data_IF_765396485437
#
_entry.id   IF_765396485437
#
_cell.length_a   1.000
_cell.length_b   1.000
_cell.length_c   1.000
_cell.angle_alpha   90.00
_cell.angle_beta   90.00
_cell.angle_gamma   90.00
#
_symmetry.space_group_name_H-M   'P 1'
#
loop_
_entity.id
_entity.type
_entity.pdbx_description
1 polymer ?
#
# COMPACT_ATOMS: atom_id res chain seq x y z
N UNK A 1 -11.80 13.41 -16.41
CA UNK A 1 -11.93 12.55 -14.97
C UNK A 1 -11.91 13.23 -14.32
N UNK A 2 -12.15 13.04 -12.98
CA UNK A 2 -11.72 13.24 -11.87
C UNK A 2 -10.94 12.54 -11.27
N UNK A 3 -9.60 12.64 -10.74
CA UNK A 3 -8.48 12.15 -10.20
C UNK A 3 -9.72 11.23 -8.66
N UNK A 4 -9.15 10.06 -8.46
CA UNK A 4 -9.85 9.54 -6.94
C UNK A 4 -8.50 9.13 -6.41
N UNK A 5 -8.81 9.39 -4.80
CA UNK A 5 -7.87 8.76 -3.67
C UNK A 5 -7.93 7.28 -3.83
N UNK A 6 -6.65 6.76 -3.26
CA UNK A 6 -6.64 5.10 -2.92
C UNK A 6 -5.42 4.85 -2.02
N UNK A 7 -6.00 4.07 -1.05
CA UNK A 7 -4.81 3.35 -0.46
C UNK A 7 -4.88 2.38 -0.58
N UNK A 8 -3.48 1.79 0.10
CA UNK A 8 -2.97 0.81 -0.44
C UNK A 8 -2.56 -0.76 0.37
N UNK A 9 -2.51 -1.51 0.89
CA UNK A 9 -2.47 -2.51 2.58
C UNK A 9 -1.83 -3.57 2.08
N UNK A 10 -1.58 -3.91 3.10
CA UNK A 10 -0.67 -5.26 2.42
C UNK A 10 -1.08 -5.77 3.82
N UNK A 11 -1.55 -7.57 4.00
CA UNK A 11 -1.35 -8.12 5.26
C UNK A 11 -0.26 -8.80 5.43
N UNK A 12 0.76 -8.69 4.68
CA UNK A 12 1.93 -9.39 4.19
C UNK A 12 3.37 -8.37 5.91
N UNK A 13 3.54 -9.03 6.44
CA UNK A 13 5.00 -8.90 7.43
C UNK A 13 4.11 -8.37 8.61
N UNK A 14 4.86 -8.05 9.55
CA UNK A 14 4.97 -7.46 10.96
C UNK A 14 5.36 -6.16 10.70
N UNK A 15 3.94 -5.53 12.13
CA UNK A 15 4.58 -4.21 12.41
C UNK A 15 5.06 -3.99 13.94
N UNK A 16 6.44 -3.83 14.38
CA UNK A 16 6.74 -3.47 14.92
C UNK A 16 6.11 -2.12 15.92
N UNK A 17 6.09 -2.64 17.14
CA UNK A 17 5.16 -1.69 18.09
C UNK A 17 6.25 -0.55 19.15
N UNK A 18 6.18 0.09 19.68
CA UNK A 18 6.45 0.89 20.22
C UNK A 18 7.07 0.33 21.79
N UNK A 19 6.80 -0.81 21.80
CA UNK A 19 7.58 -1.76 22.84
C UNK A 19 8.45 -2.53 21.96
N UNK A 20 8.62 -2.29 20.64
CA UNK A 20 9.38 -3.42 20.55
C UNK A 20 9.27 -5.16 19.84
N UNK A 21 7.63 -4.99 20.49
CA UNK A 21 7.00 -6.33 20.01
C UNK A 21 6.16 -6.47 18.35
N UNK A 22 6.70 -7.28 17.49
CA UNK A 22 6.14 -7.57 16.23
C UNK A 22 4.61 -8.03 16.68
N UNK A 23 3.91 -7.14 15.85
CA UNK A 23 2.53 -7.51 15.35
C UNK A 23 2.10 -7.60 14.47
N UNK A 24 1.06 -8.99 14.23
CA UNK A 24 0.15 -9.37 13.19
C UNK A 24 -1.02 -8.04 12.87
N UNK A 25 -0.51 -7.52 11.90
CA UNK A 25 -1.71 -6.26 11.22
C UNK A 25 -1.47 -5.74 10.08
N UNK A 26 -2.14 -5.63 9.09
CA UNK A 26 -2.33 -4.72 8.05
C UNK A 26 -1.32 -3.72 7.96
N UNK A 27 -0.37 -3.35 6.88
CA UNK A 27 0.33 -2.20 6.22
C UNK A 27 -0.12 -1.56 5.62
N UNK A 28 0.31 -0.04 5.71
CA UNK A 28 -0.03 0.78 4.61
C UNK A 28 1.21 0.63 4.27
N UNK A 29 1.06 0.28 2.40
CA UNK A 29 2.06 0.69 1.29
C UNK A 29 2.10 2.29 0.70
N UNK A 30 1.09 2.76 0.91
CA UNK A 30 1.17 4.10 0.54
C UNK A 30 0.04 4.48 -0.20
N UNK A 31 -0.56 5.71 -0.83
CA UNK A 31 -1.18 6.11 -1.10
C UNK A 31 -1.11 6.90 -2.82
N UNK A 32 -2.00 7.19 -3.32
CA UNK A 32 -2.11 7.24 -4.81
C UNK A 32 -2.88 7.80 -5.33
N UNK A 33 -3.15 8.49 -6.54
CA UNK A 33 -3.83 9.55 -6.64
C UNK A 33 -4.39 8.71 -8.59
N UNK A 34 -5.28 8.12 -9.11
CA UNK A 34 -5.52 7.77 -10.26
C UNK A 34 -6.68 7.37 -10.93
N UNK A 35 -7.11 7.80 -12.44
CA UNK A 35 -8.65 7.56 -13.24
C UNK A 35 -9.12 6.43 -12.28
N UNK A 36 -8.66 5.32 -12.19
CA UNK A 36 -8.74 4.35 -11.60
C UNK A 36 -8.01 3.74 -10.64
N UNK A 37 -8.03 2.43 -10.10
CA UNK A 37 -7.25 1.43 -9.28
C UNK A 37 -5.91 0.92 -9.92
N UNK A 38 -5.91 0.64 -11.43
CA UNK A 38 -4.56 0.28 -11.85
C UNK A 38 -4.12 1.20 -12.19
N UNK A 39 -4.33 2.30 -13.07
CA UNK A 39 -3.38 3.81 -12.88
C UNK A 39 -2.86 3.74 -11.46
N UNK A 40 -3.58 4.00 -10.49
CA UNK A 40 -2.98 4.05 -9.01
C UNK A 40 -1.96 2.82 -8.56
N UNK A 41 -2.49 1.53 -8.58
CA UNK A 41 -1.54 1.09 -8.58
C UNK A 41 0.09 0.61 -9.27
N UNK A 42 0.32 1.42 -10.53
CA UNK A 42 1.17 1.34 -11.44
C UNK A 42 1.96 2.28 -10.72
N UNK A 43 1.05 3.77 -10.37
CA UNK A 43 2.10 4.76 -9.79
C UNK A 43 2.75 4.38 -8.17
N UNK A 44 1.92 3.60 -7.49
CA UNK A 44 2.23 2.69 -6.27
C UNK A 44 3.84 2.05 -6.52
N UNK A 45 3.95 1.15 -7.46
CA UNK A 45 4.94 0.97 -7.41
C UNK A 45 6.09 1.51 -8.31
N UNK A 46 5.68 2.67 -9.34
CA UNK A 46 6.76 3.52 -9.47
C UNK A 46 7.51 4.48 -8.34
N UNK A 47 6.39 5.09 -7.21
CA UNK A 47 6.60 5.76 -6.83
C UNK A 47 7.63 5.46 -5.28
N UNK A 48 7.26 3.70 -5.01
CA UNK A 48 7.45 2.89 -4.05
C UNK A 48 8.46 1.77 -4.45
N UNK A 49 9.50 2.65 -5.34
CA UNK A 49 10.15 0.66 -5.67
C UNK A 49 10.81 -0.39 -4.55
N UNK A 50 10.98 -0.02 -3.09
CA UNK A 50 10.59 -1.40 -2.06
C UNK A 50 10.18 -1.68 -2.01
N UNK A 51 8.90 -1.92 -2.45
CA UNK A 51 7.76 -2.65 -2.14
C UNK A 51 8.38 -4.07 -3.46
N UNK A 52 8.85 -3.70 -4.13
CA UNK A 52 9.66 -4.81 -5.34
C UNK A 52 10.40 -5.40 -4.62
N UNK A 53 11.41 -5.14 -3.87
CA UNK A 53 12.51 -5.76 -3.34
C UNK A 53 12.08 -6.31 -1.52
N UNK A 54 10.82 -5.89 -0.77
CA UNK A 54 11.02 -6.11 0.47
C UNK A 54 9.48 -7.50 0.43
N UNK A 55 9.16 -7.67 -0.60
CA UNK A 55 8.69 -9.51 -0.63
C UNK A 55 7.04 -9.00 -0.36
N UNK A 56 6.52 -7.79 -0.11
CA UNK A 56 5.45 -7.70 -0.30
C UNK A 56 4.47 -7.90 -1.06
N UNK A 57 3.75 -9.07 -1.31
CA UNK A 57 3.14 -9.87 -2.40
C UNK A 57 1.64 -9.66 -2.52
N UNK A 58 0.85 -9.59 -1.55
CA UNK A 58 -0.35 -9.07 -1.42
C UNK A 58 -0.76 -7.74 -0.89
N UNK A 59 -1.10 -7.53 -2.19
CA UNK A 59 -1.97 -5.95 -2.04
C UNK A 59 -3.22 -5.50 -2.04
N UNK A 60 -3.52 -5.18 -1.03
CA UNK A 60 -5.48 -4.53 -1.13
C UNK A 60 -5.28 -3.07 -1.36
N UNK A 61 -6.42 -3.32 -2.21
CA UNK A 61 -6.90 -1.57 -2.77
C UNK A 61 -8.12 -0.85 -2.51
N UNK A 62 -8.16 0.06 -1.37
CA UNK A 62 -9.37 0.61 -1.02
C UNK A 62 -9.40 2.28 -1.49
N UNK A 63 -10.56 2.71 -2.83
CA UNK A 63 -10.78 3.96 -2.93
C UNK A 63 -11.43 5.09 -1.72
N UNK A 64 -11.03 5.98 -1.30
CA UNK A 64 -11.05 6.65 -0.33
C UNK A 64 -11.98 7.97 -0.68
N UNK A 65 -13.33 8.16 -0.37
CA UNK A 65 -14.24 8.97 -0.62
C UNK A 65 -14.12 10.33 0.18
#
# INVERSE_FOLDING_TARGET
>A
MKNKKFIFITPDGYTQAPNNEDIENCQVLGFEEGADEKEALGRLYKNNTWIKTTGFNDVICYELK
#
